data_IF_038237982332
#
_entry.id   IF_038237982332
#
_cell.length_a   1.000
_cell.length_b   1.000
_cell.length_c   1.000
_cell.angle_alpha   90.00
_cell.angle_beta   90.00
_cell.angle_gamma   90.00
#
_symmetry.space_group_name_H-M   'P 1'
#
loop_
_entity.id
_entity.type
_entity.pdbx_description
1 polymer ?
#
# COMPACT_ATOMS: atom_id res chain seq x y z
N UNK A 1 -21.57 17.96 -8.07
CA UNK A 1 -20.26 17.52 -7.77
C UNK A 1 -20.57 16.22 -7.33
N UNK A 2 -20.48 14.66 -8.01
CA UNK A 2 -20.17 13.55 -7.25
C UNK A 2 -18.85 13.71 -6.29
N UNK A 3 -19.02 13.25 -4.64
CA UNK A 3 -18.11 13.15 -4.26
C UNK A 3 -18.10 11.91 -4.02
N UNK A 4 -16.60 11.79 -4.63
CA UNK A 4 -16.06 10.81 -5.00
C UNK A 4 -15.86 9.98 -3.61
N UNK A 5 -16.30 8.55 -3.15
CA UNK A 5 -15.87 7.55 -1.90
C UNK A 5 -14.95 6.71 -2.66
N UNK A 6 -13.81 6.79 -1.88
CA UNK A 6 -12.87 5.79 -1.98
C UNK A 6 -13.34 4.29 -1.08
N UNK A 7 -13.98 3.43 -1.46
CA UNK A 7 -13.64 2.19 -0.60
C UNK A 7 -13.24 1.71 -0.58
N UNK A 8 -12.20 1.56 0.65
CA UNK A 8 -11.74 0.28 0.58
C UNK A 8 -12.16 -0.92 0.72
N UNK A 9 -12.50 -1.76 -0.12
CA UNK A 9 -13.50 -2.99 0.19
C UNK A 9 -13.10 -3.90 1.00
N UNK A 10 -14.03 -3.91 2.45
CA UNK A 10 -12.86 -4.87 3.26
C UNK A 10 -13.08 -6.32 2.41
N UNK A 11 -13.27 -6.50 2.07
CA UNK A 11 -12.94 -8.00 0.97
C UNK A 11 -11.31 -7.87 0.33
N UNK A 12 -10.93 -6.51 0.21
CA UNK A 12 -9.62 -6.52 -0.21
C UNK A 12 -8.59 -6.53 0.33
N UNK A 13 -8.70 -6.50 1.79
CA UNK A 13 -7.78 -6.08 2.77
C UNK A 13 -8.01 -7.90 3.31
N UNK A 14 -6.68 -8.55 3.77
CA UNK A 14 -6.85 -9.54 4.11
C UNK A 14 -5.63 -9.60 5.27
N UNK A 15 -6.25 -10.07 6.47
CA UNK A 15 -5.38 -10.01 8.24
C UNK A 15 -5.77 -11.27 8.64
N UNK A 16 -4.17 -11.69 9.11
CA UNK A 16 -4.38 -12.79 9.77
C UNK A 16 -3.83 -12.94 11.22
N UNK A 17 -3.24 -11.87 11.75
CA UNK A 17 -2.99 -11.97 12.75
C UNK A 17 -3.17 -10.20 14.16
N UNK A 18 -3.41 -10.19 15.12
CA UNK A 18 -3.19 -9.14 15.48
C UNK A 18 -1.76 -8.34 15.93
N UNK A 19 -0.68 -9.14 15.34
CA UNK A 19 0.82 -8.53 15.00
C UNK A 19 0.95 -7.90 13.78
N UNK A 20 0.11 -8.18 12.68
CA UNK A 20 0.07 -7.92 11.31
C UNK A 20 -0.66 -6.80 11.05
N UNK A 21 0.54 -5.66 11.03
CA UNK A 21 -0.12 -4.47 11.25
C UNK A 21 -0.15 -3.24 9.68
N UNK A 22 0.94 -4.14 8.53
CA UNK A 22 1.91 -3.65 7.71
C UNK A 22 1.19 -4.06 6.43
N UNK A 23 0.73 -3.50 5.56
CA UNK A 23 0.12 -3.89 4.39
C UNK A 23 1.08 -4.12 2.85
N UNK A 24 0.81 -5.05 2.17
CA UNK A 24 1.57 -5.37 0.68
C UNK A 24 0.60 -5.23 -0.20
N UNK A 25 1.08 -4.68 -1.23
CA UNK A 25 -0.11 -5.26 -2.61
C UNK A 25 0.63 -5.99 -3.54
N UNK A 26 -0.25 -6.84 -4.10
CA UNK A 26 0.34 -8.30 -5.07
C UNK A 26 0.28 -9.35 -4.62
N UNK A 27 -0.26 -10.34 -4.91
CA UNK A 27 -0.73 -12.13 -4.15
C UNK A 27 -0.92 -12.60 -5.53
N UNK A 28 -0.03 -14.11 -5.89
CA UNK A 28 -0.44 -15.20 -6.62
C UNK A 28 -2.23 -15.06 -6.65
N UNK A 29 -2.26 -15.50 -5.46
CA UNK A 29 -3.96 -16.22 -5.01
C UNK A 29 -5.15 -15.10 -5.54
N UNK A 30 -5.01 -13.56 -5.09
CA UNK A 30 -5.58 -12.46 -5.05
C UNK A 30 -4.96 -11.44 -5.59
N UNK A 31 -4.81 -11.64 -7.38
CA UNK A 31 -4.49 -10.19 -7.94
C UNK A 31 -4.57 -9.24 -7.37
N UNK A 32 -3.65 -8.58 -6.88
CA UNK A 32 -3.08 -6.86 -6.77
C UNK A 32 -4.39 -6.69 -5.67
N UNK A 33 -4.91 -7.61 -4.64
CA UNK A 33 -5.81 -7.31 -3.28
C UNK A 33 -4.14 -6.45 -2.11
N UNK A 34 -4.83 -5.87 -1.43
CA UNK A 34 -4.07 -5.50 0.19
C UNK A 34 -3.43 -6.45 0.88
N UNK A 35 -3.05 -6.67 1.67
CA UNK A 35 -2.29 -7.99 2.80
C UNK A 35 -1.94 -7.14 3.88
N UNK A 36 -2.19 -7.62 5.05
CA UNK A 36 -1.55 -7.38 6.08
C UNK A 36 -0.67 -8.09 6.53
N UNK A 37 0.43 -8.10 7.09
CA UNK A 37 1.08 -8.69 7.20
C UNK A 37 2.51 -8.31 8.32
N UNK A 38 3.38 -9.13 8.66
CA UNK A 38 4.50 -8.81 9.52
C UNK A 38 5.40 -7.33 9.04
N UNK A 39 5.54 -6.68 9.75
CA UNK A 39 5.69 -5.76 9.38
C UNK A 39 7.54 -5.40 9.47
N UNK A 40 7.98 -7.35 10.26
CA UNK A 40 9.38 -7.63 9.83
C UNK A 40 9.40 -8.23 8.28
N UNK A 41 8.50 -8.56 7.69
CA UNK A 41 7.94 -8.90 6.44
C UNK A 41 9.41 -8.90 5.65
N UNK A 42 10.00 -8.92 4.14
CA UNK A 42 10.80 -7.85 3.53
C UNK A 42 10.17 -8.01 2.11
N UNK A 43 9.60 -6.55 1.58
CA UNK A 43 9.30 -6.88 0.45
C UNK A 43 9.75 -5.67 -0.26
N UNK A 44 9.34 -5.43 -1.36
CA UNK A 44 10.12 -4.54 -2.36
C UNK A 44 9.27 -2.63 -1.98
N UNK A 45 9.85 -1.70 -1.44
CA UNK A 45 8.74 -0.39 -1.32
C UNK A 45 8.46 -0.30 -2.31
N UNK A 46 7.38 0.86 -2.40
CA UNK A 46 6.89 1.34 -3.77
C UNK A 46 6.82 2.69 -2.54
N UNK A 47 7.30 3.41 -3.06
CA UNK A 47 7.70 5.10 -2.62
C UNK A 47 7.25 6.04 -3.72
N UNK A 48 6.55 6.92 -3.34
CA UNK A 48 5.45 8.04 -3.84
C UNK A 48 6.49 9.46 -3.33
N UNK A 49 7.28 9.91 -4.27
CA UNK A 49 8.23 10.93 -3.68
C UNK A 49 7.23 12.27 -3.98
N UNK A 50 6.83 13.46 -2.95
CA UNK A 50 6.80 14.53 -3.30
C UNK A 50 7.32 15.28 -4.29
N UNK A 51 6.49 15.68 -5.76
CA UNK A 51 7.45 16.61 -6.38
C UNK A 51 7.71 17.49 -5.76
N UNK A 52 9.38 17.43 -5.95
CA UNK A 52 9.86 17.86 -4.82
C UNK A 52 10.25 19.38 -5.67
N UNK A 53 9.66 20.86 -4.89
CA UNK A 53 9.69 22.15 -5.22
C UNK A 53 10.82 22.72 -6.04
N UNK A 54 11.29 21.92 -7.25
CA UNK A 54 12.42 22.07 -7.74
C UNK A 54 12.68 21.96 -8.86
N UNK A 55 11.39 22.83 -9.95
CA UNK A 55 11.25 23.34 -11.42
C UNK A 55 11.61 21.95 -12.04
N UNK A 56 11.62 21.31 -12.34
CA UNK A 56 11.61 19.92 -13.39
C UNK A 56 10.15 20.50 -13.81
N UNK A 57 10.53 20.22 -15.60
CA UNK A 57 9.57 20.12 -16.75
C UNK A 57 8.48 18.70 -16.06
N UNK A 58 7.90 18.24 -15.29
CA UNK A 58 7.16 17.23 -15.02
C UNK A 58 6.09 17.06 -15.99
N UNK A 59 6.77 15.95 -17.03
CA UNK A 59 5.52 15.47 -17.72
C UNK A 59 4.17 14.84 -16.96
N UNK A 60 3.11 15.68 -17.23
CA UNK A 60 1.43 14.61 -16.60
C UNK A 60 1.90 12.89 -16.41
N UNK A 61 2.94 12.50 -16.84
CA UNK A 61 2.99 11.28 -16.53
C UNK A 61 3.38 10.40 -15.61
N UNK A 62 4.78 11.63 -14.90
CA UNK A 62 5.35 11.47 -13.88
C UNK A 62 4.64 11.84 -12.41
N UNK A 63 4.09 10.08 -12.18
CA UNK A 63 3.38 10.17 -11.11
C UNK A 63 4.59 10.26 -9.74
N UNK A 64 5.62 10.49 -9.59
CA UNK A 64 6.14 10.65 -8.79
C UNK A 64 6.51 8.85 -7.95
N UNK A 65 5.68 8.12 -8.22
CA UNK A 65 6.01 6.24 -7.86
C UNK A 65 7.22 5.50 -8.29
N UNK A 66 7.67 5.10 -7.31
CA UNK A 66 9.36 4.60 -7.73
C UNK A 66 8.88 2.77 -6.97
N UNK A 67 9.35 2.29 -7.74
CA UNK A 67 9.96 0.43 -7.02
C UNK A 67 11.45 0.62 -6.66
N UNK A 68 11.26 0.51 -5.62
CA UNK A 68 13.37 0.47 -4.81
C UNK A 68 13.00 -1.47 -5.18
N UNK A 69 14.19 -1.32 -5.39
CA UNK A 69 14.70 -2.70 -6.19
C UNK A 69 15.64 -3.74 -5.26
N UNK A 70 15.54 -3.39 -3.59
CA UNK A 70 15.83 -3.89 -2.82
C UNK A 70 14.48 -4.50 -2.11
N UNK A 71 14.67 -5.56 -1.22
CA UNK A 71 13.56 -6.26 -0.29
C UNK A 71 14.02 -5.50 1.40
N UNK A 72 13.20 -4.77 1.48
CA UNK A 72 13.22 -3.99 2.90
C UNK A 72 11.90 -4.59 3.90
N UNK A 73 12.26 -4.85 5.42
CA UNK A 73 11.13 -4.25 6.35
C UNK A 73 10.53 -3.13 6.22
N UNK A 74 9.62 -3.25 6.92
CA UNK A 74 8.30 -2.22 6.55
C UNK A 74 8.94 -0.44 7.18
N UNK A 75 9.57 -1.02 8.45
CA UNK A 75 10.28 0.57 8.74
C UNK A 75 11.83 1.00 7.98
N UNK A 76 12.40 0.12 7.45
CA UNK A 76 13.04 0.07 6.94
C UNK A 76 12.66 0.88 5.32
N UNK A 77 11.98 0.17 4.78
CA UNK A 77 11.08 0.62 3.52
C UNK A 77 10.59 2.25 3.31
N UNK A 78 9.98 2.45 4.91
CA UNK A 78 9.44 3.62 4.79
C UNK A 78 10.39 4.86 4.72
N UNK A 79 11.62 4.28 5.70
CA UNK A 79 12.84 5.39 5.84
C UNK A 79 13.60 5.41 4.52
N UNK A 80 13.49 4.16 3.46
CA UNK A 80 14.60 4.65 2.21
C UNK A 80 13.16 5.39 1.69
N UNK A 81 11.70 5.47 1.76
CA UNK A 81 11.51 6.60 1.04
C UNK A 81 11.59 7.85 1.28
N UNK A 82 11.63 8.07 2.98
CA UNK A 82 11.77 9.28 3.71
C UNK A 82 13.11 9.85 2.96
N UNK A 83 14.07 8.86 2.31
CA UNK A 83 15.31 9.31 2.41
C UNK A 83 15.26 10.04 1.04
N UNK A 84 14.40 9.82 0.33
CA UNK A 84 14.67 10.18 -1.11
C UNK A 84 13.19 11.37 -1.29
N UNK A 85 12.98 11.92 -0.04
CA UNK A 85 11.83 12.78 -0.47
C UNK A 85 10.05 12.87 -0.55
N UNK A 86 10.41 11.29 -0.10
CA UNK A 86 8.38 10.61 -0.06
C UNK A 86 8.43 9.65 0.95
N UNK A 87 7.79 9.24 1.04
CA UNK A 87 6.83 8.15 1.62
C UNK A 87 6.56 6.73 1.18
N UNK A 88 6.55 5.88 1.54
CA UNK A 88 5.82 4.67 1.04
C UNK A 88 4.30 5.36 0.27
N UNK A 89 4.01 4.63 -0.99
CA UNK A 89 2.83 5.12 -1.50
C UNK A 89 1.43 5.02 -0.85
N UNK A 90 1.03 6.38 -0.58
CA UNK A 90 -0.26 6.26 -0.37
C UNK A 90 -1.28 6.22 -1.43
N UNK A 91 -2.60 5.71 -1.38
CA UNK A 91 -3.33 5.05 -2.32
C UNK A 91 -4.88 5.56 -1.96
N UNK A 92 -5.10 6.96 -2.95
CA UNK A 92 -6.08 7.94 -2.84
C UNK A 92 -7.10 7.61 -3.66
N UNK A 93 -6.93 7.07 -4.57
CA UNK A 93 -7.51 6.93 -6.93
C UNK A 93 -7.16 5.95 -7.05
N UNK A 94 -7.68 5.48 -8.12
CA UNK A 94 -7.59 4.08 -9.08
C UNK A 94 -6.40 4.00 -10.36
N UNK A 95 -5.65 5.57 -10.37
CA UNK A 95 -4.85 5.67 -10.78
C UNK A 95 -3.35 5.50 -10.32
N UNK A 96 -3.27 6.08 -8.87
CA UNK A 96 -2.38 5.89 -8.14
C UNK A 96 -2.15 4.12 -7.93
N UNK A 97 -3.41 3.80 -7.22
CA UNK A 97 -3.28 2.03 -7.63
C UNK A 97 -2.76 1.09 -8.70
N UNK A 98 -3.49 1.83 -9.95
CA UNK A 98 -2.90 0.93 -10.61
C UNK A 98 -1.38 0.68 -11.06
N UNK A 99 -0.76 2.32 -11.04
CA UNK A 99 0.69 2.62 -11.48
C UNK A 99 1.31 1.90 -9.82
N UNK A 100 1.19 1.74 -9.00
CA UNK A 100 1.48 0.69 -7.67
C UNK A 100 1.49 -0.45 -8.32
N UNK A 101 0.58 -1.32 -8.93
CA UNK A 101 0.43 -2.48 -9.52
C UNK A 101 1.65 -2.74 -10.57
N UNK A 102 1.25 -1.88 -11.80
CA UNK A 102 2.02 -2.08 -13.09
C UNK A 102 3.92 -2.33 -12.43
N UNK A 103 4.33 -1.40 -11.10
CA UNK A 103 5.53 -0.96 -10.66
C UNK A 103 5.47 -1.96 -9.94
N UNK A 104 4.91 -2.64 -9.49
CA UNK A 104 5.06 -3.97 -8.51
C UNK A 104 5.20 -5.33 -9.14
N UNK A 105 4.36 -5.69 -10.32
CA UNK A 105 4.28 -7.01 -11.06
C UNK A 105 5.67 -7.63 -11.99
N UNK A 106 6.51 -6.77 -12.19
CA UNK A 106 7.71 -7.48 -12.47
C UNK A 106 8.43 -8.59 -11.12
N UNK A 107 8.36 -7.63 -10.34
CA UNK A 107 9.04 -8.62 -8.87
C UNK A 107 8.31 -9.46 -8.69
N UNK A 108 7.03 -9.43 -8.28
CA UNK A 108 5.98 -10.37 -8.43
C UNK A 108 5.88 -11.61 -9.21
N UNK A 109 6.29 -11.14 -10.54
CA UNK A 109 6.23 -11.84 -11.82
C UNK A 109 7.52 -13.33 -11.69
N UNK A 110 8.68 -12.58 -10.92
CA UNK A 110 10.21 -12.98 -10.29
C UNK A 110 9.88 -13.58 -9.21
N UNK A 111 8.54 -13.89 -8.26
CA UNK A 111 8.25 -14.61 -7.30
C UNK A 111 8.51 -13.62 -5.93
N UNK A 112 8.35 -12.57 -6.06
CA UNK A 112 8.03 -11.41 -4.99
C UNK A 112 6.68 -12.13 -4.22
N UNK A 113 6.55 -12.01 -3.08
CA UNK A 113 5.21 -12.42 -2.55
C UNK A 113 4.69 -10.80 -2.39
N UNK A 114 4.89 -9.42 -2.78
CA UNK A 114 4.03 -8.64 -3.12
C UNK A 114 5.37 -7.49 -2.75
N UNK A 115 4.41 -5.95 -2.83
CA UNK A 115 5.43 -5.05 -2.52
C UNK A 115 4.96 -4.47 -0.92
N UNK A 116 5.66 -3.31 -0.55
CA UNK A 116 5.20 -2.67 0.81
C UNK A 116 4.72 -1.64 -0.16
N UNK A 117 3.00 -0.79 0.90
CA UNK A 117 2.48 -0.11 0.29
C UNK A 117 2.21 1.45 1.97
N UNK A 118 2.20 2.33 2.16
CA UNK A 118 2.30 2.80 3.34
C UNK A 118 0.73 2.59 3.84
N UNK A 119 0.29 1.72 3.74
CA UNK A 119 -1.21 1.11 4.54
C UNK A 119 -0.68 1.03 5.71
N UNK A 120 -0.88 1.16 6.63
CA UNK A 120 -1.31 0.48 8.75
C UNK A 120 -2.31 0.01 8.91
N UNK A 121 -2.73 -0.71 9.01
CA UNK A 121 -4.24 -1.60 9.86
C UNK A 121 -3.83 -1.72 11.09
N UNK A 122 -5.05 -1.59 12.23
CA UNK A 122 -4.85 -1.65 13.37
C UNK A 122 -6.35 -2.71 13.88
N UNK A 123 -6.29 -3.19 15.10
CA UNK A 123 -7.64 -3.83 15.43
C UNK A 123 -8.82 -2.68 15.60
N UNK A 124 -8.63 -1.58 15.75
CA UNK A 124 -9.20 -0.30 15.77
C UNK A 124 -9.00 0.48 14.71
N UNK A 125 -9.85 0.23 13.89
CA UNK A 125 -10.01 0.59 12.41
C UNK A 125 -10.15 2.15 12.81
N UNK A 126 -10.24 2.88 13.82
CA UNK A 126 -10.19 4.53 13.78
C UNK A 126 -8.83 4.51 13.62
N UNK A 127 -7.73 4.04 13.89
CA UNK A 127 -6.12 3.55 14.01
C UNK A 127 -5.56 3.84 13.01
N UNK A 128 -6.23 3.26 11.86
CA UNK A 128 -5.49 2.93 10.99
C UNK A 128 -5.34 3.98 10.00
N UNK A 129 -4.10 3.92 9.18
CA UNK A 129 -3.35 5.63 9.17
C UNK A 129 -2.19 5.01 7.69
N UNK A 130 -2.51 6.16 7.01
CA UNK A 130 -1.41 6.46 6.02
C UNK A 130 0.69 6.71 6.66
N UNK A 131 1.28 6.26 6.19
CA UNK A 131 2.60 7.09 6.72
C UNK A 131 2.50 7.88 5.92
N UNK A 132 2.68 8.43 5.18
CA UNK A 132 2.61 10.12 4.76
C UNK A 132 1.61 11.17 5.43
N UNK A 133 0.85 10.55 7.03
CA UNK A 133 -0.19 11.54 7.10
C UNK A 133 -1.50 11.99 6.40
N UNK A 134 -1.60 11.22 5.12
CA UNK A 134 -2.97 11.60 3.90
C UNK A 134 -4.09 10.52 4.65
N UNK A 135 -5.18 11.63 4.29
CA UNK A 135 -6.37 11.15 5.36
C UNK A 135 -6.96 9.88 4.38
N UNK A 136 -6.91 9.51 5.45
CA UNK A 136 -7.53 7.97 4.99
C UNK A 136 -8.98 7.65 4.29
N UNK A 137 -9.62 8.85 4.84
CA UNK A 137 -11.08 9.00 3.62
C UNK A 137 -11.91 9.02 5.04
N UNK A 138 -12.92 9.37 4.57
CA UNK A 138 -14.62 9.45 5.19
C UNK A 138 -15.56 7.56 5.53
N UNK A 139 -15.07 6.97 5.86
CA UNK A 139 -15.50 5.99 6.21
C UNK A 139 -16.23 5.49 6.84
N UNK A 140 -17.68 4.82 6.31
CA UNK A 140 -18.77 4.30 6.67
C UNK A 140 -19.70 3.08 5.80
N UNK A 141 -19.91 1.62 5.58
CA UNK A 141 -20.48 0.87 6.78
C UNK A 141 -20.24 -0.49 6.27
N UNK A 142 -19.35 -1.29 6.79
CA UNK A 142 -19.38 -3.15 6.61
C UNK A 142 -20.30 -3.90 7.13
N UNK A 143 -21.49 -4.33 6.93
CA UNK A 143 -22.36 -5.53 7.99
C UNK A 143 -21.94 -6.36 7.95
N UNK A 144 -21.26 -6.54 9.26
CA UNK A 144 -20.78 -7.41 10.29
C UNK A 144 -20.70 -9.08 10.25
N UNK A 145 -20.95 -9.54 8.74
CA UNK A 145 -21.31 -10.91 8.30
C UNK A 145 -20.46 -11.54 7.57
N UNK A 146 -19.42 -10.79 7.21
CA UNK A 146 -18.61 -11.21 5.85
C UNK A 146 -16.90 -10.95 6.08
N UNK A 147 -16.94 -10.77 7.18
CA UNK A 147 -14.82 -10.45 7.07
C UNK A 147 -14.43 -11.76 7.42
N UNK A 148 -14.61 -12.37 6.88
CA UNK A 148 -13.84 -14.25 7.32
C UNK A 148 -12.78 -14.07 6.21
N UNK A 149 -11.37 -14.27 6.07
CA UNK A 149 -10.45 -14.56 5.28
C UNK A 149 -9.72 -15.83 6.20
N UNK A 150 -9.06 -17.15 4.95
CA UNK A 150 -8.80 -18.20 5.72
C UNK A 150 -6.89 -17.86 5.40
N UNK A 151 -6.05 -18.54 6.44
CA UNK A 151 -4.74 -18.69 6.75
C UNK A 151 -3.57 -19.32 5.57
N UNK A 152 -2.74 -18.86 5.05
CA UNK A 152 -1.86 -19.18 4.15
C UNK A 152 -0.36 -18.99 4.09
N UNK A 153 0.19 -19.66 3.92
CA UNK A 153 1.83 -19.70 3.88
C UNK A 153 2.35 -18.98 2.97
N UNK A 154 2.71 -17.55 3.46
CA UNK A 154 3.79 -17.01 2.86
C UNK A 154 5.52 -17.14 3.94
#
# INVERSE_FOLDING_TARGET
MPSFRFSLNPDDLVTYSWNEKCVSIGTEEFPWKWNSTDCDSTFYPVCKMSPSDSAVLIRPEDTGLHLIEVKLDFNSAEAECENRGGHLVSIHDEETRNRTVELCRPAVSAGACGCWIGLMVFENEANNKWTDDSPFGEYRDCNRSSCKIKQQNC
#
